data_IF_620141043929
#
_entry.id   IF_620141043929
#
_cell.length_a   1.000
_cell.length_b   1.000
_cell.length_c   1.000
_cell.angle_alpha   90.00
_cell.angle_beta   90.00
_cell.angle_gamma   90.00
#
_symmetry.space_group_name_H-M   'P 1'
#
loop_
_entity.id
_entity.type
_entity.pdbx_description
1 polymer ?
#
# COMPACT_ATOMS: atom_id res chain seq x y z
N UNK A 1 -12.25 -6.95 3.94
CA UNK A 1 -11.98 -6.84 5.63
C UNK A 1 -12.94 -6.05 6.20
N UNK A 2 -12.76 -6.26 7.25
CA UNK A 2 -13.75 -5.20 8.33
C UNK A 2 -13.70 -3.59 8.42
N UNK A 3 -12.30 -3.05 8.46
CA UNK A 3 -12.01 -2.13 8.66
C UNK A 3 -12.01 -1.52 6.97
N UNK A 4 -11.69 -2.26 6.03
CA UNK A 4 -11.49 -1.91 4.56
C UNK A 4 -12.99 -1.69 4.16
N UNK A 5 -13.97 -2.16 4.52
CA UNK A 5 -15.12 -2.54 4.59
C UNK A 5 -15.87 -0.85 4.95
N UNK A 6 -15.58 -0.57 6.42
CA UNK A 6 -15.58 0.38 6.73
C UNK A 6 -15.17 1.76 6.27
N UNK A 7 -14.02 1.59 5.76
CA UNK A 7 -12.99 2.64 4.83
C UNK A 7 -14.24 3.21 3.24
N UNK A 8 -14.98 1.76 3.30
CA UNK A 8 -15.06 1.99 1.46
C UNK A 8 -16.22 3.46 1.43
N UNK A 9 -16.56 3.46 2.30
CA UNK A 9 -17.93 4.90 2.18
C UNK A 9 -16.88 6.34 3.05
N UNK A 10 -16.01 6.24 3.34
CA UNK A 10 -15.58 7.61 4.33
C UNK A 10 -14.67 8.36 2.99
N UNK A 11 -13.81 9.23 3.25
CA UNK A 11 -13.67 10.01 2.55
C UNK A 11 -12.37 10.33 3.50
N UNK A 12 -11.49 10.40 2.55
CA UNK A 12 -9.52 10.83 3.04
C UNK A 12 -9.26 11.66 3.86
N UNK A 13 -8.87 12.29 4.55
CA UNK A 13 -8.77 13.51 5.78
C UNK A 13 -7.26 14.39 5.54
N UNK A 14 -6.60 13.23 4.33
CA UNK A 14 -5.07 13.60 3.53
C UNK A 14 -4.34 14.00 4.58
N UNK A 15 -4.34 13.23 5.70
CA UNK A 15 -3.30 13.31 6.99
C UNK A 15 -2.02 12.54 6.69
N UNK A 16 -0.58 13.22 5.86
CA UNK A 16 0.55 12.43 5.52
C UNK A 16 1.23 10.94 6.77
N UNK A 17 1.57 10.68 6.13
CA UNK A 17 3.26 9.59 7.14
C UNK A 17 3.95 10.54 6.70
N UNK A 18 5.23 11.01 7.75
CA UNK A 18 6.27 11.41 7.67
C UNK A 18 7.29 9.40 7.45
N UNK A 19 8.12 10.34 6.32
CA UNK A 19 9.29 9.54 6.26
C UNK A 19 10.67 9.52 6.21
N UNK A 20 11.50 9.50 6.94
CA UNK A 20 13.11 9.64 7.17
C UNK A 20 13.51 8.00 6.71
N UNK A 21 14.37 8.50 5.99
CA UNK A 21 15.45 7.82 5.68
C UNK A 21 14.42 6.09 5.08
N UNK A 22 13.79 6.25 4.17
CA UNK A 22 12.85 5.31 3.88
C UNK A 22 12.15 4.64 5.38
N UNK A 23 11.96 5.03 5.95
CA UNK A 23 11.64 4.52 7.38
C UNK A 23 9.75 5.32 7.64
N UNK A 24 8.95 4.47 7.47
CA UNK A 24 7.85 5.33 7.61
C UNK A 24 7.44 5.55 9.21
N UNK A 25 7.28 6.98 9.95
CA UNK A 25 6.80 6.97 11.20
C UNK A 25 5.84 6.76 11.77
N UNK A 26 5.13 5.62 11.65
CA UNK A 26 3.79 5.14 12.23
C UNK A 26 3.24 5.04 13.32
N UNK A 27 4.40 5.17 14.00
CA UNK A 27 3.72 5.77 15.77
C UNK A 27 3.47 6.82 15.92
N UNK A 28 3.39 8.00 15.39
CA UNK A 28 3.30 9.15 15.66
C UNK A 28 1.84 9.63 14.52
N UNK A 29 1.91 9.28 13.26
CA UNK A 29 1.00 9.12 12.37
C UNK A 29 -0.45 8.29 13.01
N UNK A 30 -0.34 6.83 14.09
CA UNK A 30 -1.42 6.47 14.98
C UNK A 30 -1.80 7.01 15.74
N UNK A 31 -0.91 8.13 16.63
CA UNK A 31 -1.41 9.08 17.87
C UNK A 31 -2.38 10.04 16.98
N UNK A 32 -1.98 10.75 15.79
CA UNK A 32 -2.70 11.73 15.54
C UNK A 32 -3.88 11.07 15.24
N UNK A 33 -3.96 9.62 14.39
CA UNK A 33 -5.26 9.06 14.23
C UNK A 33 -6.19 9.10 15.43
N UNK A 34 -5.70 8.54 16.36
CA UNK A 34 -6.48 8.54 17.75
C UNK A 34 -6.77 9.02 18.36
N UNK A 35 -6.36 10.85 18.10
CA UNK A 35 -6.34 11.85 18.59
C UNK A 35 -7.61 12.61 17.95
N UNK A 36 -7.84 12.27 16.32
CA UNK A 36 -8.91 12.23 16.24
C UNK A 36 -10.44 11.57 16.40
N UNK A 37 -10.22 10.61 16.91
CA UNK A 37 -11.25 9.75 17.36
C UNK A 37 -12.96 9.83 17.54
N UNK A 38 -12.34 11.46 18.22
CA UNK A 38 -13.90 11.58 19.29
C UNK A 38 -14.25 13.20 18.07
N UNK A 39 -13.20 12.96 16.65
CA UNK A 39 -13.42 14.36 16.28
C UNK A 39 -14.52 13.86 14.75
N UNK A 40 -14.03 12.65 14.25
CA UNK A 40 -14.09 12.86 12.70
C UNK A 40 -14.77 11.50 12.73
N UNK A 41 -15.54 11.29 11.55
CA UNK A 41 -16.16 9.80 11.78
C UNK A 41 -15.34 8.57 11.63
N UNK A 42 -15.66 7.64 12.49
CA UNK A 42 -14.92 6.10 12.19
C UNK A 42 -14.44 6.06 10.74
N UNK A 43 -15.18 6.21 9.61
CA UNK A 43 -15.24 5.81 8.20
C UNK A 43 -14.00 6.29 7.66
N UNK A 44 -14.15 7.81 8.10
CA UNK A 44 -13.19 8.41 7.08
C UNK A 44 -11.63 8.31 8.15
N UNK A 45 -11.40 8.41 9.23
CA UNK A 45 -10.54 7.53 9.75
C UNK A 45 -9.86 6.38 8.83
N UNK A 46 -10.65 5.55 9.24
CA UNK A 46 -10.65 4.39 8.49
C UNK A 46 -9.79 4.39 6.91
N UNK A 47 -10.73 5.14 6.27
CA UNK A 47 -10.12 5.88 5.06
C UNK A 47 -8.74 6.61 4.53
N UNK A 48 -8.59 7.68 5.64
CA UNK A 48 -7.45 7.81 6.06
C UNK A 48 -6.12 6.78 6.23
N UNK A 49 -5.84 6.07 7.02
CA UNK A 49 -5.33 5.32 7.60
C UNK A 49 -4.54 4.80 6.33
N UNK A 50 -5.90 4.23 5.54
CA UNK A 50 -5.34 2.88 4.06
C UNK A 50 -4.71 4.11 3.13
N UNK A 51 -5.24 4.93 2.71
CA UNK A 51 -4.77 5.89 1.48
C UNK A 51 -3.34 6.41 2.11
N UNK A 52 -3.10 6.71 3.22
CA UNK A 52 -1.68 7.19 4.00
C UNK A 52 -1.12 6.48 3.98
N UNK A 53 -1.02 5.35 4.49
CA UNK A 53 -0.05 4.25 4.26
C UNK A 53 0.10 4.08 2.77
N UNK A 54 -0.59 3.21 2.14
CA UNK A 54 -0.47 3.56 0.67
C UNK A 54 0.08 4.61 -0.36
N UNK A 55 -0.01 5.76 0.01
CA UNK A 55 0.76 6.84 -0.65
C UNK A 55 1.89 6.57 0.16
N UNK A 56 2.35 6.19 1.26
CA UNK A 56 4.19 6.30 1.81
C UNK A 56 4.66 5.42 1.16
N UNK A 57 4.01 4.19 0.87
CA UNK A 57 4.86 2.96 0.72
C UNK A 57 4.84 2.83 -0.89
N UNK A 58 4.09 3.91 -1.38
CA UNK A 58 4.11 4.02 -3.02
C UNK A 58 5.61 5.19 -3.31
N UNK A 59 5.33 6.03 -2.36
CA UNK A 59 6.57 6.85 -2.59
C UNK A 59 7.88 6.17 -2.21
N UNK A 60 8.10 5.63 -1.20
CA UNK A 60 9.21 5.02 -1.20
C UNK A 60 9.91 3.89 -2.56
N UNK A 61 8.96 3.38 -3.20
CA UNK A 61 9.05 2.43 -4.07
C UNK A 61 9.47 3.38 -5.59
N UNK A 62 8.57 3.84 -5.56
CA UNK A 62 9.25 5.20 -7.03
C UNK A 62 10.21 5.76 -6.68
N UNK A 63 10.15 6.69 -5.71
CA UNK A 63 11.67 6.77 -5.22
C UNK A 63 12.93 6.06 -5.47
N UNK A 64 12.66 4.77 -5.30
CA UNK A 64 13.77 3.27 -5.68
C UNK A 64 13.57 3.26 -7.09
N UNK A 65 12.63 2.77 -7.95
CA UNK A 65 12.04 2.10 -8.41
C UNK A 65 12.44 3.43 -9.63
N UNK A 66 12.62 4.92 -10.06
CA UNK A 66 12.82 5.69 -10.51
C UNK A 66 14.29 5.84 -11.00
N UNK A 67 15.22 5.17 -10.10
CA UNK A 67 16.59 5.39 -10.83
C UNK A 67 17.08 4.14 -11.69
N UNK A 68 16.79 3.66 -11.91
CA UNK A 68 16.62 2.40 -13.04
C UNK A 68 15.38 2.08 -13.70
N UNK A 69 14.55 3.09 -13.61
CA UNK A 69 13.18 2.78 -14.54
C UNK A 69 12.16 1.41 -14.33
N UNK A 70 12.91 0.96 -12.92
CA UNK A 70 12.09 -0.49 -12.86
C UNK A 70 10.69 -0.31 -12.80
N UNK A 71 9.93 -1.63 -13.39
CA UNK A 71 8.55 -1.78 -12.44
C UNK A 71 8.41 -2.11 -11.58
N UNK A 72 6.86 -1.68 -10.80
CA UNK A 72 6.76 -1.93 -9.23
C UNK A 72 5.75 -2.60 -9.42
N UNK A 73 6.26 -4.25 -8.77
CA UNK A 73 5.39 -5.32 -8.11
C UNK A 73 4.66 -5.31 -6.93
N UNK A 74 3.28 -5.34 -6.89
CA UNK A 74 2.75 -5.43 -5.29
C UNK A 74 1.91 -6.92 -5.45
N UNK A 75 2.34 -7.38 -4.39
CA UNK A 75 2.15 -8.87 -3.55
C UNK A 75 1.57 -8.69 -2.23
N UNK A 76 1.47 -9.99 -1.39
CA UNK A 76 1.42 -10.05 -0.22
C UNK A 76 0.01 -10.30 0.37
N UNK A 77 -0.35 -10.86 1.49
CA UNK A 77 -1.92 -10.86 1.72
C UNK A 77 -2.65 -9.22 1.98
N UNK A 78 -1.70 -7.81 1.69
CA UNK A 78 -2.04 -6.55 1.74
C UNK A 78 -3.25 -6.25 0.77
N UNK A 79 -2.67 -6.66 -0.60
CA UNK A 79 -2.88 -6.54 -2.06
C UNK A 79 -4.19 -6.97 -2.79
N UNK A 80 -4.99 -7.91 -1.27
CA UNK A 80 -6.39 -7.85 -1.92
C UNK A 80 -7.22 -7.28 -1.36
N UNK A 81 -6.80 -5.86 -0.23
CA UNK A 81 -7.25 -4.82 0.02
C UNK A 81 -7.16 -3.87 -1.05
N UNK A 82 -8.52 -3.13 -1.83
CA UNK A 82 -9.19 -2.85 -2.93
C UNK A 82 -8.93 -1.30 -2.58
N UNK A 83 -8.84 -1.30 -1.53
CA UNK A 83 -8.23 0.56 -1.24
C UNK A 83 -6.97 0.89 -1.73
N UNK A 84 -6.29 0.25 -1.12
CA UNK A 84 -5.07 -0.02 -1.09
C UNK A 84 -3.85 -0.03 -2.07
N UNK A 85 -4.46 -1.16 -2.85
CA UNK A 85 -4.06 -1.55 -4.43
C UNK A 85 -4.13 -0.69 -5.10
N UNK A 86 -5.43 0.08 -5.31
CA UNK A 86 -5.98 0.99 -5.51
C UNK A 86 -5.09 2.56 -5.53
N UNK A 87 -5.14 2.78 -4.76
CA UNK A 87 -4.02 4.11 -4.27
C UNK A 87 -2.86 3.89 -4.75
N UNK A 88 -1.99 2.42 -4.82
CA UNK A 88 -0.60 2.26 -5.22
C UNK A 88 -0.20 2.44 -6.22
N UNK A 89 -1.58 1.77 -7.35
CA UNK A 89 -1.77 1.43 -8.79
C UNK A 89 -1.17 2.89 -9.34
N UNK A 90 -2.48 3.48 -9.07
CA UNK A 90 -3.06 5.31 -9.11
C UNK A 90 -1.51 6.43 -8.86
N UNK A 91 -0.79 5.79 -7.65
CA UNK A 91 0.29 6.44 -7.24
C UNK A 91 1.67 6.27 -8.19
N UNK A 92 1.56 5.03 -8.75
CA UNK A 92 3.26 4.40 -9.58
C UNK A 92 2.32 4.60 -11.04
N UNK A 93 1.90 4.76 -11.84
CA UNK A 93 0.97 5.22 -13.59
C UNK A 93 1.10 6.62 -13.31
N UNK A 94 0.59 7.02 -11.84
CA UNK A 94 0.55 8.67 -12.52
C UNK A 94 1.86 9.27 -12.49
N UNK A 95 3.05 8.52 -11.60
CA UNK A 95 4.72 8.73 -11.80
C UNK A 95 5.26 8.17 -13.03
N UNK A 96 4.83 8.08 -14.14
CA UNK A 96 5.44 7.50 -15.01
C UNK A 96 5.65 5.91 -15.17
N UNK A 97 5.75 5.10 -13.91
CA UNK A 97 6.50 3.61 -13.99
C UNK A 97 5.38 2.31 -13.83
N UNK A 98 5.53 1.29 -14.33
CA UNK A 98 4.72 0.17 -14.57
C UNK A 98 4.27 -0.57 -13.57
N UNK A 99 3.04 -0.24 -13.22
CA UNK A 99 2.81 -1.95 -11.87
C UNK A 99 2.50 -2.96 -12.55
N UNK A 100 2.82 -3.71 -11.67
CA UNK A 100 2.36 -5.15 -11.58
C UNK A 100 1.65 -5.70 -10.67
N UNK A 101 0.49 -6.65 -11.08
CA UNK A 101 -0.29 -7.69 -9.94
C UNK A 101 -0.33 -8.60 -10.55
N UNK A 102 -0.58 -9.30 -9.42
CA UNK A 102 -1.52 -10.88 -8.89
C UNK A 102 -2.68 -10.89 -10.29
N UNK A 103 -2.94 -11.71 -10.75
CA UNK A 103 -3.70 -12.12 -11.98
C UNK A 103 -4.29 -13.89 -11.74
N UNK A 104 -3.37 -13.80 -12.28
CA UNK A 104 -3.70 -15.83 -12.19
C UNK A 104 -3.28 -17.17 -11.02
N UNK A 105 -2.32 -16.17 -10.01
CA UNK A 105 -1.73 -16.53 -9.18
C UNK A 105 -2.63 -16.05 -7.87
N UNK A 106 -2.56 -16.52 -6.30
CA UNK A 106 -2.94 -15.44 -5.63
C UNK A 106 -2.08 -14.38 -4.61
N UNK A 107 -1.93 -13.77 -4.36
CA UNK A 107 -1.28 -12.49 -4.13
C UNK A 107 -0.81 -12.90 -2.64
N UNK A 108 -1.19 -13.44 -1.93
CA UNK A 108 -1.73 -13.97 -0.16
C UNK A 108 -0.57 -15.16 -0.36
N UNK A 109 -0.54 -16.05 0.72
CA UNK A 109 0.04 -16.89 0.98
C UNK A 109 0.07 -18.27 0.21
N UNK A 110 -1.00 -18.48 -0.51
CA UNK A 110 -1.50 -19.44 -1.30
C UNK A 110 -0.83 -19.17 -2.42
N UNK A 111 0.01 -17.82 -2.96
CA UNK A 111 0.68 -18.13 -4.45
C UNK A 111 2.62 -18.16 -3.93
N UNK A 112 2.49 -17.74 -3.03
CA UNK A 112 4.40 -18.14 -2.33
C UNK A 112 5.01 -19.41 -2.38
N UNK A 113 4.63 -20.00 -2.59
CA UNK A 113 4.90 -21.21 -3.34
C UNK A 113 5.74 -21.72 -4.81
N UNK A 114 4.79 -20.74 -5.40
CA UNK A 114 4.82 -20.46 -6.68
C UNK A 114 6.43 -19.64 -7.26
N UNK A 115 5.82 -18.35 -6.33
CA UNK A 115 7.43 -17.50 -6.20
C UNK A 115 8.35 -18.12 -5.65
N UNK A 116 8.56 -18.66 -4.50
CA UNK A 116 10.02 -19.52 -4.55
C UNK A 116 10.27 -20.85 -5.38
N UNK A 117 9.59 -21.87 -6.16
CA UNK A 117 9.66 -22.49 -7.33
C UNK A 117 10.36 -21.38 -8.58
N UNK A 118 9.74 -20.79 -8.92
CA UNK A 118 10.46 -20.13 -10.22
C UNK A 118 11.79 -18.77 -9.69
N UNK A 119 11.75 -19.16 -8.40
CA UNK A 119 13.03 -18.00 -7.87
C UNK A 119 13.89 -19.12 -7.87
N UNK A 120 13.85 -20.59 -7.24
CA UNK A 120 14.56 -21.62 -7.14
C UNK A 120 15.28 -21.88 -8.81
N UNK A 121 14.27 -22.10 -9.76
CA UNK A 121 14.44 -22.36 -11.22
C UNK A 121 15.32 -21.24 -12.10
N UNK A 122 15.23 -20.05 -11.62
CA UNK A 122 15.68 -19.13 -12.62
C UNK A 122 17.62 -19.01 -11.86
N UNK A 123 18.18 -19.65 -10.84
CA UNK A 123 19.65 -19.82 -9.82
C UNK A 123 19.85 -20.75 -10.26
N UNK A 124 19.42 -21.94 -11.21
CA UNK A 124 19.87 -23.15 -11.56
C UNK A 124 20.65 -22.60 -12.86
#
# INVERSE_FOLDING_TARGET
MKLESLAWNGNDLNIPIEIESNILQIREFAKKIFDLRNKESKKDLAKTVHVSLAKAFSQIAIEEARKDNLPIGFSGGVAYNRIFSDVIKKSVESNGLKFVEHRLIPCGDGGVSFGQSLFAYKNI
#
